data_IF_156874133490
#
_entry.id   IF_156874133490
#
_cell.length_a   1.000
_cell.length_b   1.000
_cell.length_c   1.000
_cell.angle_alpha   90.00
_cell.angle_beta   90.00
_cell.angle_gamma   90.00
#
_symmetry.space_group_name_H-M   'P 1'
#
loop_
_entity.id
_entity.type
_entity.pdbx_description
1 polymer ?
#
# COMPACT_ATOMS: atom_id res chain seq x y z
N UNK A 1 0.58 -6.60 5.48
CA UNK A 1 -0.53 -7.17 5.63
C UNK A 1 -1.31 -7.81 4.12
N UNK A 2 -1.92 -6.57 4.01
CA UNK A 2 -2.79 -6.68 2.97
C UNK A 2 -2.19 -6.99 1.35
N UNK A 3 -0.83 -6.11 1.09
CA UNK A 3 -0.69 -6.14 0.04
C UNK A 3 0.69 -7.61 -0.39
N UNK A 4 0.80 -8.01 0.87
CA UNK A 4 1.12 -9.53 1.14
C UNK A 4 0.62 -10.60 0.89
N UNK A 5 -0.74 -10.37 1.43
CA UNK A 5 -1.59 -11.44 1.13
C UNK A 5 -2.17 -11.39 0.10
N UNK A 6 -2.60 -10.29 -0.63
CA UNK A 6 -3.23 -10.10 -1.95
C UNK A 6 -1.82 -9.88 -3.16
N UNK A 7 -1.06 -10.97 -3.36
CA UNK A 7 0.46 -10.66 -4.28
C UNK A 7 -0.19 -11.14 -5.66
N UNK A 8 -0.32 -10.17 -6.21
CA UNK A 8 -0.64 -9.94 -7.60
C UNK A 8 -0.89 -8.77 -8.05
N UNK A 9 -0.83 -7.11 -7.78
CA UNK A 9 -1.31 -6.26 -8.03
C UNK A 9 -0.50 -5.21 -7.59
N UNK A 10 0.04 -4.14 -8.66
CA UNK A 10 0.39 -3.38 -8.82
C UNK A 10 -0.34 -2.25 -8.09
N UNK A 11 0.82 -1.31 -7.06
CA UNK A 11 -0.06 -0.57 -5.77
C UNK A 11 0.04 0.77 -6.56
N UNK A 12 -1.15 0.93 -6.69
CA UNK A 12 -1.88 2.43 -7.25
C UNK A 12 -1.93 3.30 -6.10
N UNK A 13 -0.99 4.77 -5.78
CA UNK A 13 -0.49 5.28 -5.12
C UNK A 13 -1.43 7.09 -5.92
N UNK A 14 -2.14 7.77 -4.93
CA UNK A 14 -2.29 9.17 -5.57
C UNK A 14 -2.04 10.24 -4.39
N UNK A 15 -2.03 11.77 -5.22
CA UNK A 15 -0.96 12.87 -4.87
C UNK A 15 -1.55 13.53 -3.82
N UNK A 16 -2.76 13.12 -3.14
CA UNK A 16 -2.77 13.83 -1.94
C UNK A 16 -2.83 13.40 -0.33
N UNK A 17 -1.40 12.57 -0.33
CA UNK A 17 -0.92 12.16 0.87
C UNK A 17 0.12 12.58 1.05
N UNK A 18 0.81 13.24 0.35
CA UNK A 18 2.31 13.21 0.38
C UNK A 18 3.35 12.91 1.64
N UNK A 19 2.85 13.13 2.72
CA UNK A 19 3.53 12.24 4.23
C UNK A 19 3.19 11.39 4.22
N UNK A 20 1.55 10.92 4.12
CA UNK A 20 1.42 8.96 3.92
C UNK A 20 2.43 8.43 3.16
N UNK A 21 2.26 8.60 1.66
CA UNK A 21 3.08 8.29 0.53
C UNK A 21 4.69 8.22 0.87
N UNK A 22 5.23 8.85 2.03
CA UNK A 22 6.54 8.99 1.47
C UNK A 22 7.15 7.95 2.71
N UNK A 23 5.98 8.28 3.42
CA UNK A 23 5.98 7.18 4.72
C UNK A 23 5.62 5.38 4.34
N UNK A 24 5.11 5.28 3.79
CA UNK A 24 4.75 3.69 3.00
C UNK A 24 5.25 3.66 2.11
N UNK A 25 6.07 4.34 0.93
CA UNK A 25 7.54 3.63 0.34
C UNK A 25 8.65 3.18 1.68
N UNK A 26 8.57 4.23 2.42
CA UNK A 26 9.68 4.10 3.17
C UNK A 26 9.51 2.74 3.99
N UNK A 27 8.10 2.83 4.11
CA UNK A 27 7.47 1.10 5.17
C UNK A 27 7.12 0.26 3.60
N UNK A 28 7.40 0.37 2.77
CA UNK A 28 7.63 -0.72 2.07
C UNK A 28 9.40 -1.45 1.61
N UNK A 29 9.60 -0.36 1.73
CA UNK A 29 11.47 -0.82 1.77
C UNK A 29 11.84 -0.93 2.97
N UNK A 30 11.47 -1.10 4.07
CA UNK A 30 11.82 -1.60 5.42
C UNK A 30 11.91 -3.09 5.51
N UNK A 31 10.58 -3.69 5.25
CA UNK A 31 10.26 -4.89 5.13
C UNK A 31 11.40 -5.34 4.14
N UNK A 32 11.55 -4.66 2.90
CA UNK A 32 12.27 -5.46 1.98
C UNK A 32 13.66 -6.08 2.30
N UNK A 33 14.42 -4.83 3.24
CA UNK A 33 15.47 -5.08 3.92
C UNK A 33 15.65 -5.69 5.37
N UNK A 34 14.17 -5.89 5.69
CA UNK A 34 14.02 -6.78 7.10
C UNK A 34 14.58 -8.37 6.91
N UNK A 35 15.48 -8.66 8.09
CA UNK A 35 16.30 -10.10 8.05
C UNK A 35 15.27 -10.79 9.04
N UNK A 36 14.30 -10.82 9.55
CA UNK A 36 13.82 -11.39 10.77
C UNK A 36 12.62 -10.79 11.05
N UNK A 37 11.66 -11.58 11.85
CA UNK A 37 10.20 -11.30 12.23
C UNK A 37 10.60 -10.22 13.52
N UNK A 38 9.33 -9.23 13.75
CA UNK A 38 9.31 -8.29 15.04
C UNK A 38 10.97 -7.50 14.95
N UNK A 39 11.86 -7.41 13.91
CA UNK A 39 12.71 -6.68 14.09
C UNK A 39 12.90 -4.91 14.46
N UNK A 40 11.53 -4.13 14.03
CA UNK A 40 11.40 -2.67 14.32
C UNK A 40 10.59 -2.85 15.38
N UNK A 41 10.58 -1.63 16.27
CA UNK A 41 9.79 -1.25 17.06
C UNK A 41 9.66 0.06 17.06
N UNK A 42 8.15 0.39 17.25
CA UNK A 42 7.38 1.40 16.82
C UNK A 42 6.38 1.91 18.10
N UNK A 43 6.32 3.41 18.60
CA UNK A 43 5.16 3.46 19.08
C UNK A 43 3.88 4.51 18.71
N UNK A 44 3.07 3.59 18.17
CA UNK A 44 2.29 4.59 16.72
C UNK A 44 1.32 5.22 17.88
N UNK A 45 0.82 5.45 18.99
CA UNK A 45 0.04 6.24 19.83
C UNK A 45 0.53 7.36 20.80
N UNK A 46 1.77 7.65 20.40
CA UNK A 46 2.46 8.22 21.22
C UNK A 46 1.68 10.03 21.43
N UNK A 47 1.36 10.18 20.11
CA UNK A 47 0.55 11.77 19.81
C UNK A 47 -0.40 11.65 19.85
N UNK A 48 -1.08 10.73 20.40
CA UNK A 48 -2.42 11.17 20.40
C UNK A 48 -2.98 11.02 22.07
N UNK A 49 -3.53 12.35 22.54
CA UNK A 49 -3.63 12.42 24.22
C UNK A 49 -5.05 12.31 24.58
N UNK A 50 -5.89 11.88 23.50
CA UNK A 50 -7.43 11.85 24.15
C UNK A 50 -7.57 10.25 23.59
N UNK A 51 -8.93 9.89 24.32
CA UNK A 51 -9.54 8.44 24.09
C UNK A 51 -8.73 7.17 24.32
N UNK A 52 -7.44 7.23 25.53
CA UNK A 52 -6.45 6.88 25.66
C UNK A 52 -6.91 6.08 27.57
N UNK A 53 -7.51 5.11 27.71
CA UNK A 53 -7.79 4.56 29.19
C UNK A 53 -6.73 5.04 29.65
N UNK A 54 -5.53 4.85 29.55
CA UNK A 54 -4.17 4.93 30.54
C UNK A 54 -3.30 5.71 29.68
N UNK A 55 -2.11 6.20 30.64
CA UNK A 55 -0.41 6.89 29.87
C UNK A 55 -0.26 5.31 28.89
N UNK A 56 -0.03 4.13 29.55
CA UNK A 56 0.34 2.75 29.25
C UNK A 56 0.03 2.76 27.61
N UNK A 57 -1.19 2.82 27.47
CA UNK A 57 -2.25 2.56 26.22
C UNK A 57 -1.58 3.89 25.22
N UNK A 58 -0.96 5.10 25.47
CA UNK A 58 -0.51 5.45 24.83
C UNK A 58 0.70 5.24 24.46
N UNK A 59 1.55 4.96 25.24
CA UNK A 59 3.07 4.71 25.18
C UNK A 59 3.32 3.10 24.74
N UNK A 60 2.60 2.47 24.51
CA UNK A 60 2.42 1.14 23.96
C UNK A 60 3.27 0.87 23.27
N UNK A 61 4.03 -0.23 23.04
CA UNK A 61 5.18 -0.23 21.70
C UNK A 61 4.34 -1.56 20.96
N UNK A 62 4.91 -1.19 19.56
CA UNK A 62 4.34 -2.01 18.67
C UNK A 62 5.62 -2.63 17.75
N UNK A 63 5.58 -4.33 17.53
CA UNK A 63 7.04 -4.83 16.38
C UNK A 63 6.04 -5.16 15.32
N UNK A 64 7.20 -4.54 14.31
CA UNK A 64 7.00 -5.03 13.03
C UNK A 64 8.32 -5.79 12.21
N UNK A 65 8.04 -6.03 10.88
CA UNK A 65 6.72 -7.22 10.55
C UNK A 65 6.44 -8.18 11.33
N UNK A 66 5.31 -8.66 11.45
CA UNK A 66 5.24 -10.10 12.00
C UNK A 66 5.55 -11.45 11.49
N UNK A 67 5.63 -10.85 9.98
CA UNK A 67 6.05 -11.99 9.40
C UNK A 67 7.38 -11.75 8.27
N UNK A 68 8.18 -12.39 7.94
CA UNK A 68 9.56 -12.11 7.39
C UNK A 68 9.15 -11.90 5.89
N UNK A 69 8.85 -11.20 5.10
CA UNK A 69 8.85 -10.92 3.44
C UNK A 69 9.13 -11.85 2.60
N UNK A 70 10.17 -12.26 3.12
CA UNK A 70 10.99 -13.52 1.98
C UNK A 70 10.16 -14.72 2.08
N UNK A 71 9.27 -14.92 3.40
CA UNK A 71 8.73 -15.87 3.84
C UNK A 71 7.62 -16.70 3.62
N UNK A 72 7.06 -15.17 3.07
CA UNK A 72 5.81 -15.15 2.40
C UNK A 72 5.22 -15.74 1.00
N UNK A 73 6.16 -16.21 0.28
CA UNK A 73 5.97 -16.93 -0.69
C UNK A 73 5.98 -16.30 -1.95
N UNK A 74 6.46 -14.67 -1.85
CA UNK A 74 6.25 -13.52 -2.73
C UNK A 74 7.56 -14.00 -3.72
N UNK A 75 7.92 -15.12 -4.54
CA UNK A 75 9.24 -15.07 -5.33
C UNK A 75 9.84 -14.56 -6.05
N UNK A 76 8.06 -14.85 -7.26
CA UNK A 76 8.55 -14.24 -8.77
C UNK A 76 6.91 -13.18 -8.88
N UNK A 77 7.20 -12.12 -9.76
CA UNK A 77 6.19 -11.25 -10.21
C UNK A 77 5.22 -10.27 -9.22
N UNK A 78 6.40 -9.93 -8.48
CA UNK A 78 5.95 -8.96 -7.36
C UNK A 78 6.73 -7.50 -7.97
N UNK A 79 5.54 -6.62 -8.19
CA UNK A 79 6.59 -5.31 -8.73
C UNK A 79 5.88 -4.56 -8.05
N UNK A 80 6.28 -3.03 -7.33
CA UNK A 80 5.52 -1.77 -6.68
C UNK A 80 6.12 -0.67 -7.77
N UNK A 81 5.04 0.04 -8.54
CA UNK A 81 5.14 1.30 -8.92
C UNK A 81 5.12 2.85 -7.84
N UNK A 82 6.29 3.71 -8.15
CA UNK A 82 5.97 5.01 -7.70
C UNK A 82 5.64 6.23 -8.50
N UNK A 83 4.54 6.66 -8.53
CA UNK A 83 3.85 7.77 -8.83
C UNK A 83 2.54 7.95 -8.69
N UNK A 84 2.04 8.72 -9.30
CA UNK A 84 0.58 8.97 -9.04
C UNK A 84 -0.32 8.08 -10.07
N UNK A 85 -1.60 7.54 -9.69
CA UNK A 85 -2.12 6.23 -10.24
C UNK A 85 -2.72 7.01 -11.76
N UNK A 86 -3.06 8.08 -11.64
CA UNK A 86 -3.99 8.99 -13.05
C UNK A 86 -2.41 9.28 -14.49
N UNK A 87 -1.72 9.69 -13.89
CA UNK A 87 -0.14 9.75 -14.74
C UNK A 87 0.46 8.29 -15.03
N UNK A 88 0.26 7.17 -14.13
CA UNK A 88 1.01 6.40 -14.43
C UNK A 88 0.15 5.26 -15.27
N UNK A 89 -0.78 5.24 -15.20
CA UNK A 89 -1.97 4.03 -15.71
C UNK A 89 -2.63 4.44 -16.57
N UNK A 90 -2.95 5.51 -16.73
CA UNK A 90 -3.67 6.37 -17.93
C UNK A 90 -2.49 6.16 -19.25
N UNK A 91 -1.36 6.21 -19.09
CA UNK A 91 -0.76 5.71 -20.34
C UNK A 91 -0.81 4.30 -21.36
N UNK A 92 -0.66 4.76 -22.80
CA UNK A 92 -1.28 3.75 -24.12
C UNK A 92 -0.66 2.11 -23.64
N UNK A 93 0.52 2.05 -22.75
CA UNK A 93 1.20 0.66 -22.55
C UNK A 93 0.52 0.14 -21.37
N UNK A 94 -0.81 0.60 -20.71
CA UNK A 94 -1.32 0.18 -19.54
C UNK A 94 -2.72 -0.56 -20.58
N UNK A 95 -2.83 -0.02 -21.56
CA UNK A 95 -4.61 -0.60 -21.74
C UNK A 95 -4.60 -2.00 -22.04
N UNK A 96 -5.81 -2.56 -21.04
CA UNK A 96 -6.09 -4.20 -21.30
C UNK A 96 -4.84 -4.51 -20.51
N UNK A 97 -3.65 -4.50 -19.65
CA UNK A 97 -2.41 -4.90 -19.01
C UNK A 97 -2.94 -5.58 -17.77
N UNK A 98 -4.15 -5.60 -17.07
CA UNK A 98 -4.16 -6.07 -16.16
C UNK A 98 -5.27 -6.87 -16.10
N UNK A 99 -5.09 -8.31 -15.01
CA UNK A 99 -6.11 -9.38 -15.10
C UNK A 99 -7.14 -8.93 -13.88
N UNK A 100 -7.01 -8.35 -13.39
CA UNK A 100 -7.76 -7.81 -12.17
C UNK A 100 -7.05 -6.57 -11.50
N UNK A 101 -8.02 -5.71 -11.01
CA UNK A 101 -7.73 -4.35 -10.07
C UNK A 101 -8.47 -4.21 -8.77
N UNK A 102 -7.76 -4.70 -7.68
CA UNK A 102 -8.35 -4.38 -6.25
C UNK A 102 -7.64 -3.50 -5.45
N UNK A 103 -8.74 -2.09 -4.85
CA UNK A 103 -8.61 -1.19 -4.49
C UNK A 103 -8.71 -1.15 -2.80
N UNK A 104 -8.40 -0.63 -1.61
CA UNK A 104 -8.59 -0.98 -0.43
C UNK A 104 -8.33 0.53 0.15
N UNK A 105 -9.37 0.94 0.71
CA UNK A 105 -9.08 2.31 1.08
C UNK A 105 -8.44 3.45 -0.05
N UNK A 106 -9.25 3.30 -1.22
CA UNK A 106 -8.17 4.20 -2.46
C UNK A 106 -9.12 4.89 -2.74
N UNK A 107 -10.01 4.10 -3.02
CA UNK A 107 -11.13 5.32 -4.48
C UNK A 107 -11.48 6.53 -4.10
N UNK A 108 -11.32 6.69 -2.25
CA UNK A 108 -11.85 8.00 -1.31
C UNK A 108 -11.35 8.83 -1.52
N UNK A 109 -9.71 8.70 -2.18
CA UNK A 109 -8.80 9.83 -2.28
C UNK A 109 -8.73 10.69 -3.64
N UNK A 110 -9.77 9.53 -4.58
CA UNK A 110 -9.37 10.32 -5.99
C UNK A 110 -10.41 11.76 -5.71
N UNK A 111 -9.49 12.97 -6.55
CA UNK A 111 -9.98 14.06 -6.81
C UNK A 111 -11.24 13.99 -7.78
N UNK A 112 -11.27 13.22 -8.51
CA UNK A 112 -12.69 13.11 -9.37
C UNK A 112 -12.55 11.42 -9.79
N UNK A 113 -13.49 10.73 -8.64
CA UNK A 113 -13.65 9.14 -8.66
C UNK A 113 -14.10 8.52 -10.40
N UNK A 114 -14.47 9.55 -11.13
CA UNK A 114 -15.14 8.98 -12.31
C UNK A 114 -13.95 8.65 -13.37
N UNK A 115 -12.85 9.23 -13.13
CA UNK A 115 -11.52 9.58 -13.60
C UNK A 115 -10.75 8.15 -13.01
N UNK A 116 -11.01 8.14 -12.00
CA UNK A 116 -10.13 6.55 -11.74
C UNK A 116 -10.91 5.47 -12.08
N UNK A 117 -12.50 5.30 -12.08
CA UNK A 117 -12.92 4.78 -12.60
C UNK A 117 -12.95 4.32 -13.91
N UNK A 118 -12.66 5.28 -15.08
CA UNK A 118 -12.40 5.01 -16.43
C UNK A 118 -11.26 4.36 -16.61
N UNK A 119 -9.80 5.09 -15.63
CA UNK A 119 -8.48 4.28 -15.76
C UNK A 119 -8.49 2.80 -15.67
N UNK A 120 -9.20 1.95 -14.46
CA UNK A 120 -9.62 0.89 -14.14
C UNK A 120 -10.10 0.11 -15.12
N UNK A 121 -11.01 0.56 -15.53
CA UNK A 121 -11.97 0.15 -16.59
C UNK A 121 -11.31 0.01 -18.01
N UNK A 122 -10.35 0.96 -18.52
CA UNK A 122 -9.08 1.20 -19.28
C UNK A 122 -8.31 0.04 -18.94
N UNK A 123 -7.45 -0.20 -18.33
CA UNK A 123 -6.13 -0.85 -18.11
C UNK A 123 -6.89 -2.55 -17.72
N UNK A 124 -7.94 -2.99 -17.79
CA UNK A 124 -8.28 -4.60 -16.95
C UNK A 124 -8.52 -4.73 -18.87
N UNK A 125 -8.29 -5.97 -18.96
CA UNK A 125 -8.34 -6.68 -20.12
C UNK A 125 -9.95 -7.13 -20.00
N UNK A 126 -10.56 -7.60 -21.06
CA UNK A 126 -11.82 -8.16 -21.36
C UNK A 126 -12.12 -9.19 -20.46
N UNK A 127 -12.98 -9.08 -19.54
CA UNK A 127 -13.55 -10.36 -18.52
C UNK A 127 -12.84 -10.27 -17.37
N UNK A 128 -12.04 -9.11 -17.08
CA UNK A 128 -11.69 -8.71 -15.75
C UNK A 128 -11.97 -7.77 -14.45
#
# INVERSE_FOLDING_TARGET
>A
MLIYELCATDIISNRHLYQTVFIMLIISHIPISTQEANEWTIYPWIHNNCNSLSDKDQLRAVSFPDIHPSSAGITEGFSMCAGDFVEVYNEESQESAWDAVVTCFFLDTAHNIVEYIEIISKILKDGG
#
